data_IF_155307160765
#
_entry.id   IF_155307160765
#
_cell.length_a   1.000
_cell.length_b   1.000
_cell.length_c   1.000
_cell.angle_alpha   90.00
_cell.angle_beta   90.00
_cell.angle_gamma   90.00
#
_symmetry.space_group_name_H-M   'P 1'
#
loop_
_entity.id
_entity.type
_entity.pdbx_description
1 polymer ?
#
# COMPACT_ATOMS: atom_id res chain seq x y z
N UNK A 1 -4.87 10.59 13.66
CA UNK A 1 -6.10 10.98 14.49
C UNK A 1 -6.97 11.90 14.50
N UNK A 2 -8.19 12.31 14.39
CA UNK A 2 -9.31 12.97 13.87
C UNK A 2 -10.00 13.35 14.72
N UNK A 3 -10.11 14.59 15.54
CA UNK A 3 -11.21 15.39 16.59
C UNK A 3 -12.53 15.13 15.96
N UNK A 4 -13.67 14.35 17.13
CA UNK A 4 -14.96 14.17 16.82
C UNK A 4 -16.04 15.60 16.66
N UNK A 5 -14.93 16.43 17.21
CA UNK A 5 -16.05 18.13 17.54
C UNK A 5 -15.16 18.80 16.81
N UNK A 6 -14.62 18.42 15.47
CA UNK A 6 -14.04 19.43 14.56
C UNK A 6 -14.95 20.22 13.54
N UNK A 7 -14.63 21.56 14.19
CA UNK A 7 -15.47 22.68 13.16
C UNK A 7 -14.72 23.22 11.97
N UNK A 8 -14.49 23.37 10.75
CA UNK A 8 -13.43 23.44 9.94
C UNK A 8 -14.65 24.81 9.03
N UNK A 9 -15.91 25.02 9.69
CA UNK A 9 -16.78 26.27 8.64
C UNK A 9 -16.01 27.34 8.56
N UNK A 10 -16.03 28.20 7.34
CA UNK A 10 -15.27 29.48 7.17
C UNK A 10 -13.52 29.21 7.97
N UNK A 11 -13.35 28.36 8.12
CA UNK A 11 -11.82 28.34 8.60
C UNK A 11 -11.24 28.32 7.17
N UNK A 12 -9.53 29.02 7.45
CA UNK A 12 -8.50 29.11 6.49
C UNK A 12 -7.83 27.35 6.48
N UNK A 13 -7.89 26.41 6.01
CA UNK A 13 -7.22 25.30 5.88
C UNK A 13 -5.95 24.60 5.25
N UNK A 14 -4.95 24.55 5.57
CA UNK A 14 -3.42 23.79 5.11
C UNK A 14 -3.52 22.56 5.47
N UNK A 15 -3.43 21.59 4.72
CA UNK A 15 -3.07 20.42 4.17
C UNK A 15 -2.23 20.11 3.77
N UNK A 16 -1.20 19.14 4.57
CA UNK A 16 0.23 18.86 3.99
C UNK A 16 -0.31 17.23 3.57
N UNK A 17 0.19 17.01 2.28
CA UNK A 17 0.11 15.69 1.91
C UNK A 17 -1.21 15.47 1.23
N UNK A 18 -0.90 14.75 0.02
CA UNK A 18 -1.92 14.70 -0.76
C UNK A 18 -2.30 12.43 -1.39
N UNK A 19 -1.89 11.95 -0.28
CA UNK A 19 -2.17 10.31 -0.20
C UNK A 19 -4.13 10.48 0.03
N UNK A 20 -3.84 9.16 0.55
CA UNK A 20 -5.69 8.12 0.77
C UNK A 20 -6.34 9.53 1.60
N UNK A 21 -5.34 9.93 2.44
CA UNK A 21 -6.44 10.24 3.76
C UNK A 21 -6.31 11.95 3.03
N UNK A 22 -5.87 12.73 2.53
CA UNK A 22 -5.86 14.04 1.97
C UNK A 22 -6.80 13.80 0.80
N UNK A 23 -6.49 12.91 0.18
CA UNK A 23 -8.06 12.38 -1.31
C UNK A 23 -9.24 12.28 -0.48
N UNK A 24 -9.03 11.56 0.80
CA UNK A 24 -10.58 11.48 1.05
C UNK A 24 -11.30 12.70 1.98
N UNK A 25 -10.29 13.70 2.55
CA UNK A 25 -10.63 14.50 3.44
C UNK A 25 -11.19 15.93 2.55
N UNK A 26 -10.07 16.31 2.09
CA UNK A 26 -10.38 17.54 0.81
C UNK A 26 -11.75 17.50 0.26
N UNK A 27 -11.77 16.61 -0.35
CA UNK A 27 -13.06 17.27 -1.79
C UNK A 27 -14.26 17.17 -0.86
N UNK A 28 -14.39 16.59 0.84
CA UNK A 28 -15.43 16.63 1.63
C UNK A 28 -15.49 18.09 1.96
N UNK A 29 -14.23 18.71 2.44
CA UNK A 29 -14.54 19.98 3.18
C UNK A 29 -13.95 20.87 2.23
N UNK A 30 -13.65 21.03 1.08
CA UNK A 30 -13.94 22.06 0.55
C UNK A 30 -14.57 23.33 0.00
N UNK A 31 -15.64 22.51 0.24
CA UNK A 31 -17.42 23.79 0.27
C UNK A 31 -17.57 24.24 1.61
N UNK A 32 -17.27 24.25 2.55
CA UNK A 32 -17.61 24.32 4.13
C UNK A 32 -16.30 25.10 4.45
N UNK A 33 -15.01 25.03 3.99
CA UNK A 33 -13.61 26.01 4.73
C UNK A 33 -13.78 27.61 3.96
N UNK A 34 -13.44 28.56 4.04
CA UNK A 34 -13.22 29.87 3.26
C UNK A 34 -12.19 29.56 2.53
N UNK A 35 -10.81 28.81 3.02
CA UNK A 35 -10.07 28.78 1.59
C UNK A 35 -9.45 27.02 2.10
N UNK A 36 -8.66 26.25 1.15
CA UNK A 36 -8.08 24.85 1.22
C UNK A 36 -7.04 25.25 0.71
N UNK A 37 -5.67 24.87 1.23
CA UNK A 37 -4.67 24.82 0.78
C UNK A 37 -3.92 23.06 1.30
N UNK A 38 -3.10 22.81 -0.60
CA UNK A 38 -3.01 21.65 0.35
C UNK A 38 -1.28 21.61 -0.72
N UNK A 39 -0.27 20.99 0.26
CA UNK A 39 0.70 21.41 -0.09
C UNK A 39 1.27 19.30 -0.40
N UNK A 40 1.58 19.66 -1.75
CA UNK A 40 2.15 18.10 -2.49
C UNK A 40 3.41 17.59 -2.54
N UNK A 41 4.14 17.28 -2.09
CA UNK A 41 5.62 16.68 -2.44
C UNK A 41 5.51 15.93 -3.68
N UNK A 42 4.74 15.02 -4.21
CA UNK A 42 4.63 14.05 -5.18
C UNK A 42 3.54 13.74 -5.81
N UNK A 43 2.91 13.70 -6.75
CA UNK A 43 1.72 13.83 -7.39
C UNK A 43 1.70 12.08 -7.54
N UNK A 44 -0.07 11.42 -7.35
CA UNK A 44 -0.27 10.45 -7.22
C UNK A 44 -1.42 10.02 -8.73
N UNK A 45 -1.13 8.76 -9.06
CA UNK A 45 -1.93 8.57 -10.13
C UNK A 45 -3.26 7.72 -9.22
N UNK A 46 -4.42 7.88 -9.90
CA UNK A 46 -5.73 7.94 -9.22
C UNK A 46 -6.45 6.86 -10.67
N UNK A 47 -7.01 6.22 -10.35
CA UNK A 47 -8.10 5.45 -11.19
C UNK A 47 -9.43 6.21 -10.88
N UNK A 48 -10.29 5.61 -12.01
CA UNK A 48 -11.40 6.20 -11.79
C UNK A 48 -12.62 5.49 -10.78
N UNK A 49 -13.29 6.19 -10.04
CA UNK A 49 -14.32 5.56 -9.22
C UNK A 49 -15.66 5.56 -9.61
N UNK A 50 -16.60 5.39 -10.65
CA UNK A 50 -17.83 5.86 -11.18
C UNK A 50 -19.07 5.49 -9.78
N UNK A 51 -18.42 4.55 -9.34
CA UNK A 51 -19.37 4.05 -8.34
C UNK A 51 -19.42 4.78 -6.58
N UNK A 52 -18.36 5.20 -6.34
CA UNK A 52 -18.40 5.92 -5.36
C UNK A 52 -19.02 6.50 -4.61
N UNK A 53 -19.98 6.53 -3.81
CA UNK A 53 -21.22 7.03 -2.90
C UNK A 53 -22.43 6.25 -3.55
N UNK A 54 -22.81 5.93 -4.49
CA UNK A 54 -23.37 5.14 -5.02
C UNK A 54 -24.38 3.91 -4.14
N UNK A 55 -25.74 3.89 -3.90
CA UNK A 55 -26.07 3.19 -2.91
C UNK A 55 -25.92 1.60 -3.61
N UNK A 56 -25.62 0.55 -2.70
CA UNK A 56 -25.59 -1.13 -3.15
C UNK A 56 -27.02 -0.68 -3.82
N UNK A 57 -27.47 -1.45 -4.87
CA UNK A 57 -29.08 -1.84 -5.54
C UNK A 57 -29.35 -2.97 -4.51
N UNK A 58 -30.87 -2.94 -4.66
CA UNK A 58 -31.03 -3.89 -3.11
C UNK A 58 -31.29 -5.58 -3.75
N UNK A 59 -31.56 -5.21 -4.91
CA UNK A 59 -31.23 -6.94 -6.08
C UNK A 59 -30.28 -7.26 -5.73
N UNK A 60 -28.66 -6.54 -5.22
CA UNK A 60 -27.55 -7.28 -5.55
C UNK A 60 -28.00 -7.62 -4.05
N UNK A 61 -28.28 -6.81 -2.46
CA UNK A 61 -28.38 -7.04 -1.24
C UNK A 61 -29.27 -8.06 -1.26
N UNK A 62 -30.22 -8.13 -1.97
CA UNK A 62 -30.97 -9.54 -1.81
C UNK A 62 -30.50 -10.76 -2.25
N UNK A 63 -29.74 -10.69 -3.54
CA UNK A 63 -28.75 -12.10 -4.22
C UNK A 63 -27.49 -12.18 -2.78
N UNK A 64 -27.16 -11.23 -2.06
CA UNK A 64 -25.50 -11.52 -1.05
C UNK A 64 -26.48 -12.09 -0.58
N UNK A 65 -27.49 -12.09 0.20
CA UNK A 65 -28.22 -12.12 1.38
C UNK A 65 -28.98 -13.83 1.72
N UNK A 66 -30.12 -13.71 0.04
CA UNK A 66 -30.69 -14.94 0.31
C UNK A 66 -30.95 -16.10 -0.55
N UNK A 67 -29.35 -15.61 -1.99
CA UNK A 67 -29.09 -16.95 -2.81
C UNK A 67 -27.95 -17.70 -2.25
N UNK A 68 -28.00 -18.92 -1.89
CA UNK A 68 -27.00 -19.59 -1.64
C UNK A 68 -25.89 -19.95 -2.80
N UNK A 69 -24.69 -19.55 -2.21
CA UNK A 69 -23.67 -19.67 -3.08
C UNK A 69 -23.45 -18.85 -4.16
N UNK A 70 -23.97 -17.46 -4.00
CA UNK A 70 -24.17 -16.28 -4.84
C UNK A 70 -23.23 -15.15 -4.06
N UNK A 71 -23.01 -15.43 -2.49
CA UNK A 71 -21.72 -14.56 -2.07
C UNK A 71 -20.25 -15.63 -2.40
N UNK A 72 -20.10 -16.52 -2.85
CA UNK A 72 -18.75 -17.81 -2.87
C UNK A 72 -18.56 -16.83 -4.61
N UNK A 73 -19.69 -17.35 -5.28
CA UNK A 73 -19.59 -17.21 -6.55
C UNK A 73 -19.13 -15.25 -6.81
N UNK A 74 -19.11 -14.41 -5.98
CA UNK A 74 -19.41 -13.06 -6.43
C UNK A 74 -17.56 -12.90 -5.81
N UNK A 75 -17.30 -13.68 -4.46
CA UNK A 75 -15.87 -13.38 -4.18
C UNK A 75 -14.60 -14.12 -5.15
N UNK A 76 -15.52 -15.28 -5.76
CA UNK A 76 -14.62 -15.92 -6.64
C UNK A 76 -14.17 -14.86 -8.15
N UNK A 77 -15.22 -14.54 -8.57
CA UNK A 77 -15.18 -13.07 -9.46
C UNK A 77 -14.76 -11.71 -9.45
N UNK A 78 -14.65 -11.54 -8.00
CA UNK A 78 -13.85 -10.76 -7.40
C UNK A 78 -12.57 -10.61 -7.94
N UNK A 79 -11.92 -12.12 -7.05
CA UNK A 79 -10.43 -12.73 -7.01
C UNK A 79 -10.27 -12.62 -8.79
N UNK A 80 -10.46 -13.14 -9.51
CA UNK A 80 -10.68 -13.53 -11.22
C UNK A 80 -10.44 -11.91 -11.56
N UNK A 81 -11.27 -10.68 -11.51
CA UNK A 81 -11.20 -9.25 -11.76
C UNK A 81 -9.87 -8.77 -11.45
N UNK A 82 -9.66 -8.80 -9.96
CA UNK A 82 -9.01 -7.82 -9.52
C UNK A 82 -7.54 -8.77 -8.59
N UNK A 83 -8.24 -9.78 -8.41
CA UNK A 83 -6.82 -10.54 -7.83
C UNK A 83 -5.14 -10.22 -8.55
N UNK A 84 -4.87 -10.62 -10.00
CA UNK A 84 -3.76 -9.90 -10.42
C UNK A 84 -3.36 -9.98 -11.46
N UNK A 85 -4.69 -8.95 -12.00
CA UNK A 85 -4.86 -8.16 -13.40
C UNK A 85 -3.88 -7.33 -13.76
N UNK A 86 -3.13 -6.72 -12.77
CA UNK A 86 -2.30 -5.88 -13.31
C UNK A 86 -0.36 -6.14 -13.21
N UNK A 87 -0.52 -7.50 -12.69
CA UNK A 87 0.57 -8.42 -11.95
C UNK A 87 1.66 -7.83 -13.42
N UNK A 88 1.54 -8.73 -14.92
CA UNK A 88 2.28 -8.28 -15.76
C UNK A 88 2.52 -7.12 -16.15
N UNK A 89 1.79 -6.31 -16.00
CA UNK A 89 2.18 -4.68 -16.46
C UNK A 89 3.53 -4.02 -15.81
N UNK A 90 3.38 -4.55 -14.33
CA UNK A 90 4.64 -4.54 -13.21
C UNK A 90 5.77 -4.82 -13.51
N UNK A 91 6.11 -5.71 -14.65
CA UNK A 91 7.47 -6.14 -14.71
C UNK A 91 8.50 -5.25 -15.96
N UNK A 92 9.19 -5.30 -15.84
CA UNK A 92 10.20 -4.27 -16.69
C UNK A 92 10.79 -5.25 -18.04
N UNK A 93 10.19 -4.76 -19.25
CA UNK A 93 10.81 -5.37 -20.42
C UNK A 93 11.82 -4.50 -20.62
N UNK A 94 13.03 -5.94 -20.79
CA UNK A 94 14.46 -4.87 -20.79
C UNK A 94 14.66 -4.35 -22.29
N UNK A 95 13.65 -4.95 -23.55
CA UNK A 95 13.53 -3.91 -24.50
C UNK A 95 12.61 -3.14 -24.95
N UNK A 96 12.61 -2.66 -23.80
CA UNK A 96 11.64 -1.56 -23.38
C UNK A 96 12.03 0.01 -23.91
N UNK A 97 11.67 0.68 -25.43
CA UNK A 97 12.37 2.02 -25.36
C UNK A 97 12.22 3.25 -25.09
N UNK A 98 10.67 2.92 -24.07
CA UNK A 98 10.71 4.26 -23.02
C UNK A 98 10.93 3.83 -21.44
N UNK A 99 11.82 3.19 -20.93
CA UNK A 99 12.30 2.33 -20.02
C UNK A 99 12.19 3.24 -18.94
N UNK A 100 12.43 4.91 -19.15
CA UNK A 100 12.61 5.96 -18.16
C UNK A 100 11.12 6.50 -17.91
N UNK A 101 10.07 6.07 -18.32
CA UNK A 101 9.02 6.41 -18.11
C UNK A 101 8.01 5.63 -17.66
N UNK A 102 8.21 4.21 -18.30
CA UNK A 102 7.15 3.08 -18.28
C UNK A 102 8.10 1.82 -18.12
N UNK A 103 7.10 1.12 -18.08
CA UNK A 103 7.99 -0.95 -17.76
C UNK A 103 8.09 -1.31 -18.63
N UNK A 104 6.95 -1.35 -19.80
CA UNK A 104 6.39 -2.24 -20.93
C UNK A 104 5.30 -1.14 -21.47
N UNK A 105 4.93 -2.01 -23.01
CA UNK A 105 3.72 -1.32 -23.56
C UNK A 105 2.38 -1.27 -22.72
N UNK A 106 2.04 -2.02 -21.97
CA UNK A 106 0.61 -2.46 -21.20
C UNK A 106 0.97 -1.16 -19.96
N UNK A 107 1.74 -1.02 -19.19
CA UNK A 107 2.34 0.08 -18.46
C UNK A 107 2.02 1.76 -18.88
N UNK A 108 3.02 1.73 -20.12
CA UNK A 108 3.04 2.74 -20.69
C UNK A 108 1.17 3.12 -21.52
N UNK A 109 0.58 1.88 -21.13
CA UNK A 109 -0.79 2.48 -22.44
C UNK A 109 -1.80 2.51 -20.68
N UNK A 110 -1.54 2.30 -19.37
CA UNK A 110 -2.39 2.52 -18.57
C UNK A 110 -1.58 4.05 -18.47
N UNK A 111 -0.82 4.39 -18.30
CA UNK A 111 -0.31 6.14 -17.90
C UNK A 111 -0.66 6.90 -19.04
N UNK A 112 -1.11 6.14 -20.68
CA UNK A 112 -1.93 6.80 -21.22
C UNK A 112 -3.57 7.18 -21.07
N UNK A 113 -4.16 6.29 -20.79
CA UNK A 113 -5.49 6.37 -19.67
C UNK A 113 -5.61 7.15 -18.36
N UNK A 114 -4.57 6.97 -17.44
CA UNK A 114 -4.78 7.42 -16.33
C UNK A 114 -4.76 9.00 -16.82
N UNK A 115 -3.45 9.68 -17.92
CA UNK A 115 -3.60 11.12 -17.85
C UNK A 115 -4.52 11.57 -19.02
N UNK A 116 -5.22 10.62 -19.66
CA UNK A 116 -6.83 11.45 -20.36
C UNK A 116 -7.70 11.64 -19.35
N UNK A 117 -7.63 10.76 -18.41
CA UNK A 117 -8.67 10.87 -17.08
C UNK A 117 -8.75 12.36 -16.22
N UNK A 118 -7.30 12.40 -15.79
CA UNK A 118 -6.65 13.28 -14.92
C UNK A 118 -7.34 14.82 -15.92
N UNK A 119 -7.20 14.33 -16.66
CA UNK A 119 -7.20 16.14 -18.23
C UNK A 119 -8.78 16.05 -17.91
N UNK A 120 -9.28 15.05 -18.22
CA UNK A 120 -10.80 15.25 -18.23
C UNK A 120 -11.45 15.57 -16.89
N UNK A 121 -11.13 15.59 -15.70
CA UNK A 121 -11.42 15.59 -14.46
C UNK A 121 -10.83 17.33 -13.61
N UNK A 122 -10.07 17.71 -14.10
CA UNK A 122 -9.33 18.56 -14.44
C UNK A 122 -10.51 19.90 -14.87
N UNK A 123 -10.11 19.62 -16.13
CA UNK A 123 -11.18 20.40 -17.07
C UNK A 123 -10.36 21.79 -18.12
N UNK A 124 -11.20 22.92 -17.23
CA UNK A 124 -10.29 24.21 -17.73
C UNK A 124 -8.63 24.54 -17.29
N UNK A 125 -8.29 23.75 -15.60
CA UNK A 125 -7.55 24.13 -15.17
C UNK A 125 -6.00 23.63 -15.13
N UNK A 126 -6.11 23.76 -16.86
CA UNK A 126 -4.63 22.35 -18.01
C UNK A 126 -3.17 23.09 -16.88
N UNK A 127 -3.30 24.21 -16.63
CA UNK A 127 -1.92 24.70 -15.85
C UNK A 127 -1.90 24.00 -14.45
N UNK A 128 -2.47 23.16 -13.97
CA UNK A 128 -2.15 22.08 -13.12
C UNK A 128 -1.31 20.78 -13.17
N UNK A 129 -1.55 20.54 -14.92
CA UNK A 129 -0.70 19.38 -15.38
C UNK A 129 0.13 19.07 -14.74
N UNK A 130 1.28 20.10 -14.51
CA UNK A 130 2.67 19.44 -14.35
C UNK A 130 2.86 19.45 -13.29
N UNK A 131 2.12 19.68 -11.97
CA UNK A 131 1.84 19.55 -10.92
C UNK A 131 1.46 18.27 -10.45
N UNK A 132 0.33 17.49 -11.45
CA UNK A 132 -0.62 16.48 -11.05
C UNK A 132 -0.44 15.02 -12.06
N UNK A 133 0.15 15.56 -13.02
CA UNK A 133 0.48 14.01 -13.62
C UNK A 133 2.08 13.46 -12.87
N UNK A 134 1.63 11.87 -12.56
CA UNK A 134 2.73 11.77 -11.69
C UNK A 134 4.24 11.12 -12.76
N UNK A 135 5.44 11.88 -12.49
CA UNK A 135 6.43 11.60 -12.95
C UNK A 135 7.31 10.20 -13.32
N UNK A 136 6.89 9.40 -12.36
CA UNK A 136 6.97 7.81 -12.52
C UNK A 136 5.74 6.97 -12.90
N UNK A 137 6.07 6.02 -13.39
CA UNK A 137 5.04 4.64 -13.95
C UNK A 137 4.59 4.22 -13.06
N UNK A 138 3.10 4.26 -13.82
CA UNK A 138 1.63 3.50 -13.20
C UNK A 138 1.50 2.81 -12.03
N UNK A 139 1.01 2.76 -10.90
CA UNK A 139 1.60 1.52 -10.16
C UNK A 139 2.40 1.53 -9.37
N UNK A 140 3.98 2.34 -9.52
CA UNK A 140 4.71 2.36 -8.57
C UNK A 140 4.22 3.04 -6.91
N UNK A 141 3.43 3.65 -6.90
CA UNK A 141 2.79 3.50 -5.36
C UNK A 141 1.50 2.92 -5.83
N UNK A 142 0.42 2.59 -4.66
CA UNK A 142 -0.96 2.33 -4.62
C UNK A 142 -1.64 3.10 -4.56
N UNK A 143 -2.36 2.74 -6.19
CA UNK A 143 -3.31 3.12 -7.32
C UNK A 143 -4.48 3.99 -6.25
N UNK A 144 -4.85 5.16 -6.25
CA UNK A 144 -6.06 5.82 -5.15
C UNK A 144 -7.02 5.96 -6.14
N UNK A 145 -8.42 5.56 -5.37
CA UNK A 145 -9.59 5.47 -6.18
C UNK A 145 -10.00 7.19 -6.17
N UNK A 146 -10.32 7.57 -7.43
CA UNK A 146 -10.67 9.18 -7.24
C UNK A 146 -12.37 9.42 -6.67
N UNK A 147 -12.36 9.90 -6.19
CA UNK A 147 -13.62 10.40 -5.22
C UNK A 147 -14.04 12.09 -5.68
N UNK A 148 -13.56 12.32 -6.53
CA UNK A 148 -13.33 14.16 -6.75
C UNK A 148 -12.41 14.93 -6.59
N UNK A 149 -11.09 13.98 -6.55
CA UNK A 149 -10.06 14.63 -5.98
C UNK A 149 -9.32 15.73 -7.24
N UNK A 150 -9.36 15.50 -8.34
CA UNK A 150 -9.51 16.28 -9.24
C UNK A 150 -10.83 17.62 -9.66
N UNK A 151 -11.42 17.12 -9.77
CA UNK A 151 -12.70 17.40 -9.91
C UNK A 151 -12.65 19.10 -8.99
N UNK A 152 -12.37 19.04 -7.76
CA UNK A 152 -12.10 19.72 -6.18
C UNK A 152 -11.42 20.72 -6.57
N UNK A 153 -10.33 20.58 -7.45
CA UNK A 153 -9.44 21.49 -7.82
C UNK A 153 -9.27 22.50 -8.67
N UNK A 154 -10.77 22.42 -9.17
CA UNK A 154 -11.40 23.41 -9.37
C UNK A 154 -12.60 24.79 -9.28
N UNK A 155 -12.13 23.92 -7.83
CA UNK A 155 -13.03 25.19 -6.80
C UNK A 155 -11.96 26.15 -6.77
N UNK A 156 -12.47 27.18 -7.00
CA UNK A 156 -11.48 28.67 -6.92
C UNK A 156 -11.06 28.99 -5.08
N UNK A 157 -11.66 28.15 -3.93
CA UNK A 157 -11.39 28.29 -2.85
C UNK A 157 -9.86 27.15 -2.41
N UNK A 158 -9.68 26.26 -3.36
CA UNK A 158 -8.46 25.10 -3.39
C UNK A 158 -7.67 25.51 -4.36
N UNK A 159 -6.12 26.02 -3.46
CA UNK A 159 -4.88 26.16 -4.23
C UNK A 159 -4.13 24.73 -3.73
N UNK A 160 -3.19 24.08 -4.80
CA UNK A 160 -2.42 23.11 -5.03
C UNK A 160 -1.13 23.72 -4.97
N UNK A 161 0.02 23.91 -3.55
CA UNK A 161 0.93 24.11 -3.57
C UNK A 161 2.07 22.88 -3.63
N UNK A 162 2.79 23.39 -5.01
CA UNK A 162 4.22 22.33 -4.98
C UNK A 162 5.74 22.22 -4.67
N UNK A 163 5.13 23.89 -3.68
CA UNK A 163 6.97 23.92 -3.42
C UNK A 163 7.20 23.93 -2.07
N UNK A 164 8.50 23.22 -1.87
CA UNK A 164 8.79 22.54 -0.41
C UNK A 164 8.50 23.14 0.48
N UNK A 165 7.79 22.72 1.83
CA UNK A 165 7.33 23.84 2.89
C UNK A 165 9.50 24.18 3.98
N UNK A 166 9.28 25.02 4.20
CA UNK A 166 10.03 25.31 4.96
C UNK A 166 10.31 25.80 6.60
N UNK A 167 9.19 26.00 6.90
CA UNK A 167 8.66 26.19 8.38
C UNK A 167 6.98 26.16 8.52
N UNK A 168 6.82 25.69 9.65
CA UNK A 168 5.17 26.49 10.05
C UNK A 168 5.31 27.10 11.29
N UNK A 169 4.77 28.01 11.20
CA UNK A 169 4.65 29.30 11.97
C UNK A 169 3.25 28.90 12.60
N UNK A 170 2.91 29.90 13.61
CA UNK A 170 1.66 29.97 14.64
C UNK A 170 0.79 29.91 13.96
N UNK A 171 0.64 30.84 12.37
CA UNK A 171 -0.88 31.15 12.31
C UNK A 171 -0.72 30.88 10.37
N UNK A 172 1.14 29.90 10.14
CA UNK A 172 1.17 30.41 8.70
C UNK A 172 1.79 29.22 8.41
N UNK A 173 1.60 28.16 7.06
CA UNK A 173 3.22 27.42 6.41
C UNK A 173 3.68 28.55 5.13
N UNK A 174 4.82 28.42 5.79
CA UNK A 174 6.06 28.83 4.70
C UNK A 174 6.48 28.25 3.78
N UNK A 175 6.65 28.28 2.94
CA UNK A 175 6.94 27.59 1.91
C UNK A 175 8.91 28.12 1.51
N UNK A 176 9.90 27.33 1.14
CA UNK A 176 11.03 27.30 0.43
C UNK A 176 11.43 28.99 -0.52
N UNK A 177 10.05 29.20 -1.41
CA UNK A 177 10.33 30.15 -2.02
C UNK A 177 10.24 31.93 -0.93
N UNK A 178 9.59 31.43 -0.03
CA UNK A 178 9.63 32.56 0.85
C UNK A 178 7.80 32.75 1.10
N UNK A 179 6.93 32.42 0.08
CA UNK A 179 5.54 32.97 0.33
C UNK A 179 4.83 31.80 1.51
N UNK A 180 3.85 33.01 2.06
CA UNK A 180 3.33 32.82 3.27
C UNK A 180 1.65 32.20 3.22
N UNK A 181 1.37 31.26 3.41
CA UNK A 181 -0.35 30.51 3.62
C UNK A 181 -0.79 30.60 4.81
N UNK A 182 -1.59 31.84 5.07
CA UNK A 182 -2.33 31.70 6.12
C UNK A 182 -3.25 30.54 6.32
N UNK A 183 -3.50 30.32 7.49
CA UNK A 183 -4.03 28.90 7.88
C UNK A 183 -4.29 29.24 9.38
N UNK A 184 -5.85 28.56 9.63
CA UNK A 184 -6.40 28.59 10.84
C UNK A 184 -6.71 27.30 11.65
N UNK A 185 -6.21 26.01 10.32
CA UNK A 185 -6.53 24.59 11.19
C UNK A 185 -5.50 24.26 9.68
N UNK A 186 -4.13 23.45 10.63
CA UNK A 186 -3.64 22.66 9.92
C UNK A 186 -3.93 20.87 10.09
N UNK A 187 -4.17 20.21 8.72
CA UNK A 187 -4.40 18.72 8.60
C UNK A 187 -2.87 18.16 8.03
N UNK A 188 -2.77 17.46 8.87
CA UNK A 188 -1.25 16.35 8.36
C UNK A 188 -1.63 14.80 8.14
N UNK A 189 -1.93 15.16 6.87
CA UNK A 189 -2.49 13.81 6.52
C UNK A 189 -1.21 13.06 5.43
N UNK A 190 0.08 12.98 6.29
CA UNK A 190 1.38 12.37 5.75
C UNK A 190 1.75 10.94 4.99
N UNK A 191 0.53 10.16 6.30
CA UNK A 191 0.20 8.97 5.57
C UNK A 191 1.23 7.71 7.23
N UNK A 192 1.52 6.97 6.49
CA UNK A 192 2.21 5.83 8.36
C UNK A 192 3.58 5.57 7.81
N UNK A 193 4.33 4.98 8.90
CA UNK A 193 5.42 4.67 8.50
C UNK A 193 4.93 2.48 8.43
N UNK A 194 5.52 2.16 6.99
CA UNK A 194 5.35 0.95 6.67
C UNK A 194 7.06 -0.06 6.77
N UNK A 195 7.32 0.70 6.91
CA UNK A 195 9.13 0.22 6.57
C UNK A 195 9.15 -0.18 7.84
N UNK A 196 9.09 0.18 9.21
CA UNK A 196 9.40 -0.27 10.41
C UNK A 196 8.05 -1.22 10.89
N UNK A 197 8.07 -2.74 10.67
CA UNK A 197 7.34 -3.07 11.07
C UNK A 197 7.28 -3.45 12.61
N UNK A 198 6.37 -4.23 13.26
CA UNK A 198 5.91 -3.98 14.84
C UNK A 198 6.87 -3.37 15.69
N UNK A 199 6.79 -1.72 15.33
CA UNK A 199 7.31 -0.81 16.65
C UNK A 199 6.63 -0.78 18.33
N UNK A 200 5.79 -1.03 17.73
CA UNK A 200 4.82 -0.50 19.20
C UNK A 200 5.26 -2.24 19.85
N UNK A 201 5.81 -3.23 19.83
CA UNK A 201 6.39 -4.52 20.19
C UNK A 201 8.17 -4.65 20.48
N UNK A 202 8.36 -4.60 21.76
CA UNK A 202 9.57 -4.96 22.31
C UNK A 202 9.51 -6.65 21.94
N UNK A 203 10.17 -7.59 20.82
CA UNK A 203 9.95 -9.19 20.30
C UNK A 203 11.32 -9.19 20.87
N UNK A 204 11.41 -10.70 21.53
CA UNK A 204 13.02 -11.37 21.40
C UNK A 204 12.57 -13.24 21.47
N UNK A 205 14.22 -12.59 20.45
CA UNK A 205 14.04 -14.44 20.14
C UNK A 205 14.73 -15.47 21.03
N UNK A 206 14.60 -16.67 21.43
CA UNK A 206 15.64 -17.20 22.11
C UNK A 206 16.91 -17.31 21.99
N UNK A 207 17.77 -16.60 21.59
CA UNK A 207 18.93 -15.95 21.58
C UNK A 207 19.60 -14.70 22.69
N UNK A 208 18.03 -14.10 22.78
CA UNK A 208 18.03 -12.70 23.15
C UNK A 208 17.95 -11.84 22.42
N UNK A 209 18.50 -11.79 21.06
CA UNK A 209 18.09 -10.93 20.06
C UNK A 209 16.77 -10.36 19.95
N UNK A 210 16.89 -8.83 20.05
CA UNK A 210 15.51 -8.10 19.20
C UNK A 210 15.46 -8.35 17.86
N UNK A 211 13.87 -8.53 17.56
CA UNK A 211 13.57 -8.25 15.84
C UNK A 211 13.69 -7.06 15.33
N UNK A 212 13.60 -6.28 16.17
CA UNK A 212 14.45 -4.69 15.25
C UNK A 212 15.45 -5.08 15.05
N UNK A 213 16.51 -5.31 15.73
CA UNK A 213 17.83 -5.49 15.51
C UNK A 213 18.22 -6.76 14.37
N UNK A 214 17.37 -7.85 14.07
CA UNK A 214 17.38 -8.49 13.20
C UNK A 214 16.96 -8.34 11.85
N UNK A 215 16.12 -7.14 11.82
CA UNK A 215 15.51 -6.21 11.00
C UNK A 215 16.04 -5.18 10.87
N UNK A 216 17.41 -4.45 11.03
CA UNK A 216 17.73 -3.21 11.40
C UNK A 216 17.02 -2.25 11.07
N UNK A 217 16.33 -2.40 11.98
CA UNK A 217 15.10 -0.95 11.59
C UNK A 217 14.15 -1.59 10.74
N UNK A 218 14.71 -0.78 9.32
CA UNK A 218 13.76 -1.29 8.23
C UNK A 218 13.35 -1.88 7.21
N UNK A 219 14.46 -2.98 7.21
CA UNK A 219 15.04 -4.09 6.35
C UNK A 219 14.21 -5.69 6.54
N UNK A 220 13.43 -5.11 7.09
CA UNK A 220 12.37 -6.21 7.64
C UNK A 220 12.35 -7.63 6.51
N UNK A 221 13.04 -8.83 7.16
CA UNK A 221 12.43 -10.07 6.13
C UNK A 221 12.19 -11.29 6.98
N UNK A 222 11.02 -12.16 6.03
CA UNK A 222 9.86 -13.14 7.18
C UNK A 222 10.23 -14.37 5.76
N UNK A 223 10.25 -15.48 6.08
CA UNK A 223 9.63 -16.67 5.12
C UNK A 223 8.28 -16.91 5.05
N UNK A 224 7.78 -16.58 3.90
CA UNK A 224 6.39 -15.99 3.35
C UNK A 224 5.65 -14.98 4.08
N UNK A 225 6.49 -14.18 4.42
CA UNK A 225 5.80 -12.95 5.28
C UNK A 225 5.78 -13.32 6.65
N UNK A 226 5.59 -14.64 6.89
CA UNK A 226 5.08 -14.92 8.45
C UNK A 226 6.52 -15.21 9.70
N UNK A 227 7.41 -16.15 9.14
CA UNK A 227 8.25 -16.61 9.85
C UNK A 227 9.55 -16.44 10.25
N UNK A 228 10.25 -16.27 11.02
CA UNK A 228 11.69 -15.66 11.62
C UNK A 228 12.67 -16.11 12.08
N UNK A 229 13.72 -16.77 11.80
CA UNK A 229 14.81 -17.63 12.26
C UNK A 229 15.20 -17.06 13.46
N UNK A 230 15.21 -17.55 14.88
CA UNK A 230 15.44 -17.15 16.11
C UNK A 230 13.91 -16.60 16.98
N UNK A 231 12.90 -17.02 15.78
CA UNK A 231 11.99 -16.77 17.09
C UNK A 231 10.28 -17.72 17.15
N UNK A 232 11.45 -18.42 17.84
CA UNK A 232 10.30 -20.22 17.39
C UNK A 232 8.77 -19.87 17.91
N UNK A 233 7.97 -20.66 17.33
CA UNK A 233 6.41 -20.47 17.46
C UNK A 233 5.56 -18.96 17.22
N UNK A 234 6.50 -17.98 16.79
CA UNK A 234 5.68 -16.99 16.50
C UNK A 234 5.98 -16.42 14.90
N UNK A 235 4.17 -16.22 14.80
CA UNK A 235 4.07 -16.16 12.93
C UNK A 235 3.66 -14.34 13.16
N UNK A 236 4.18 -13.72 12.25
CA UNK A 236 3.82 -12.29 11.68
C UNK A 236 2.72 -12.65 10.66
N UNK A 237 1.40 -12.22 11.01
CA UNK A 237 0.31 -11.89 10.10
C UNK A 237 0.53 -10.44 9.12
N UNK A 238 0.30 -10.42 8.01
CA UNK A 238 0.48 -9.48 7.32
C UNK A 238 2.52 -8.51 7.12
N UNK A 239 3.24 -9.45 7.28
CA UNK A 239 4.75 -9.11 7.30
C UNK A 239 5.23 -8.59 6.13
N UNK A 240 6.51 -8.44 6.13
CA UNK A 240 6.82 -8.18 5.38
C UNK A 240 6.92 -9.08 3.80
N UNK A 241 7.09 -8.12 3.02
CA UNK A 241 6.50 -8.29 1.38
C UNK A 241 5.00 -8.92 0.99
N UNK A 242 4.16 -8.89 1.46
CA UNK A 242 3.00 -9.32 1.76
C UNK A 242 1.80 -8.42 0.83
N UNK A 243 2.13 -6.91 1.07
CA UNK A 243 0.89 -6.22 0.43
C UNK A 243 0.84 -6.04 -1.01
N UNK A 244 -0.65 -6.77 -1.70
CA UNK A 244 -0.69 -6.84 -3.01
C UNK A 244 -0.87 -5.88 -3.72
N UNK A 245 0.23 -5.41 -4.31
CA UNK A 245 0.29 -3.71 -4.96
C UNK A 245 -0.16 -4.39 -6.58
N UNK A 246 -0.01 -5.30 -7.09
CA UNK A 246 -0.82 -5.71 -8.56
C UNK A 246 -2.45 -5.80 -8.25
N UNK A 247 -2.64 -5.77 -7.06
CA UNK A 247 -4.25 -5.81 -7.50
C UNK A 247 -4.32 -7.56 -5.97
N UNK A 248 -5.66 -7.12 -5.95
CA UNK A 248 -6.21 -8.57 -4.57
C UNK A 248 -6.56 -7.83 -3.25
N UNK A 249 -6.54 -8.31 -2.32
CA UNK A 249 -7.36 -8.10 -0.81
C UNK A 249 -6.71 -8.39 -0.35
N UNK A 250 -5.82 -7.35 0.93
CA UNK A 250 -5.25 -7.42 1.67
C UNK A 250 -5.98 -8.77 2.81
N UNK A 251 -7.28 -8.99 3.26
CA UNK A 251 -8.45 -10.01 3.69
C UNK A 251 -7.76 -11.55 2.90
N UNK A 252 -7.65 -11.28 1.70
CA UNK A 252 -7.55 -13.01 0.95
C UNK A 252 -5.68 -13.23 1.54
N UNK A 253 -5.07 -12.46 1.72
CA UNK A 253 -3.30 -12.93 1.85
C UNK A 253 -3.86 -13.03 3.41
N UNK A 254 -4.49 -12.41 4.28
CA UNK A 254 -4.37 -13.06 5.64
C UNK A 254 -5.21 -14.24 5.69
N UNK A 255 -6.11 -14.56 5.04
CA UNK A 255 -7.30 -15.50 4.84
C UNK A 255 -5.70 -17.02 4.60
N UNK A 256 -5.04 -16.57 3.48
CA UNK A 256 -3.60 -17.51 3.37
C UNK A 256 -2.41 -17.38 4.46
N UNK A 257 -2.33 -16.77 5.00
CA UNK A 257 -1.89 -16.89 6.12
C UNK A 257 -2.38 -17.41 7.31
N UNK A 258 -3.40 -17.68 7.71
CA UNK A 258 -4.01 -17.56 8.51
C UNK A 258 -4.31 -19.58 8.30
N UNK A 259 -4.71 -19.98 7.10
CA UNK A 259 -5.05 -21.60 6.94
C UNK A 259 -3.09 -21.76 7.48
N UNK A 260 -1.96 -21.42 6.74
CA UNK A 260 -0.57 -21.99 6.88
C UNK A 260 -0.39 -22.04 8.55
N UNK A 261 -0.46 -21.40 9.19
CA UNK A 261 -0.88 -21.41 10.57
C UNK A 261 -1.22 -22.24 11.25
N UNK A 262 -2.60 -22.45 10.69
CA UNK A 262 -3.51 -23.14 11.44
C UNK A 262 -2.76 -24.33 10.94
N UNK A 263 -2.61 -24.94 9.71
CA UNK A 263 -1.89 -26.27 9.68
C UNK A 263 -0.65 -26.51 10.17
N UNK A 264 0.16 -25.52 10.76
CA UNK A 264 1.97 -25.62 11.30
C UNK A 264 1.41 -25.94 12.80
N UNK A 265 0.16 -25.44 13.26
CA UNK A 265 -0.29 -25.65 14.41
C UNK A 265 -0.82 -26.87 14.86
N UNK A 266 -1.95 -27.15 13.57
CA UNK A 266 -2.70 -28.93 13.40
C UNK A 266 -1.18 -29.72 13.53
N UNK A 267 -0.36 -29.63 12.74
CA UNK A 267 0.65 -30.40 12.92
C UNK A 267 2.00 -30.61 14.20
N UNK A 268 1.85 -29.52 14.94
CA UNK A 268 2.64 -29.75 16.12
C UNK A 268 1.76 -30.47 17.21
N UNK A 269 0.88 -30.22 17.23
CA UNK A 269 -0.48 -30.78 18.00
C UNK A 269 -0.16 -32.33 17.65
N UNK A 270 -0.33 -33.04 16.32
CA UNK A 270 -0.17 -34.11 16.36
C UNK A 270 0.70 -35.11 16.09
N UNK A 271 1.70 -34.44 15.95
CA UNK A 271 3.31 -34.57 16.26
C UNK A 271 3.85 -34.47 17.64
N UNK A 272 2.80 -34.23 18.84
CA UNK A 272 3.54 -34.01 19.81
C UNK A 272 4.71 -32.67 19.72
N UNK A 273 5.02 -32.17 18.85
CA UNK A 273 5.69 -31.05 19.47
C UNK A 273 5.51 -29.47 20.12
N UNK A 274 6.69 -29.30 20.52
CA UNK A 274 6.98 -28.08 21.03
C UNK A 274 7.30 -26.72 21.18
N UNK A 275 8.15 -26.92 19.76
CA UNK A 275 8.92 -26.04 18.67
C UNK A 275 8.63 -26.26 17.64
N UNK A 276 8.25 -25.02 16.54
CA UNK A 276 8.25 -24.86 15.16
C UNK A 276 9.42 -23.57 14.89
N UNK A 277 10.37 -23.53 14.65
CA UNK A 277 11.14 -22.87 13.91
C UNK A 277 12.05 -23.01 12.52
N UNK A 278 11.74 -21.16 11.65
CA UNK A 278 12.20 -21.27 10.29
C UNK A 278 13.50 -21.72 10.22
N UNK A 279 13.72 -22.82 9.50
CA UNK A 279 15.28 -22.81 8.75
C UNK A 279 15.86 -21.22 8.42
N UNK A 280 17.17 -21.03 8.70
CA UNK A 280 17.59 -20.08 7.95
C UNK A 280 18.13 -20.39 6.85
N UNK A 281 18.24 -21.18 5.97
CA UNK A 281 18.82 -21.48 4.57
C UNK A 281 17.33 -21.32 3.99
N UNK A 282 16.41 -22.07 4.66
CA UNK A 282 14.90 -21.73 3.91
C UNK A 282 14.50 -19.87 3.95
N UNK A 283 14.45 -19.59 5.29
CA UNK A 283 14.13 -17.45 4.93
C UNK A 283 14.93 -17.60 4.63
N UNK A 284 16.63 -17.35 4.03
CA UNK A 284 17.26 -16.42 2.82
C UNK A 284 16.82 -16.57 1.92
N UNK A 285 16.89 -17.72 1.32
CA UNK A 285 16.85 -18.47 0.03
C UNK A 285 15.47 -17.88 -0.76
N UNK A 286 14.27 -17.77 0.52
CA UNK A 286 13.18 -17.26 0.11
C UNK A 286 12.87 -15.53 -0.36
N UNK A 287 13.99 -14.76 1.17
CA UNK A 287 13.71 -13.64 0.80
C UNK A 287 15.02 -13.38 -0.35
N UNK A 288 16.14 -14.06 -0.46
CA UNK A 288 16.48 -13.89 -1.70
C UNK A 288 15.44 -13.59 -2.95
N UNK A 289 15.27 -14.89 -3.60
CA UNK A 289 14.10 -15.12 -4.49
C UNK A 289 13.10 -13.76 -4.54
N UNK A 290 12.75 -13.12 -3.42
CA UNK A 290 11.95 -12.01 -3.60
C UNK A 290 12.66 -10.83 -3.51
N UNK A 291 13.63 -10.85 -3.27
CA UNK A 291 14.53 -9.44 -4.03
C UNK A 291 15.03 -9.94 -5.54
N UNK A 292 15.83 -10.52 -6.18
CA UNK A 292 15.45 -11.07 -7.02
C UNK A 292 14.29 -10.52 -8.10
N UNK A 293 13.09 -11.09 -7.40
CA UNK A 293 12.23 -10.64 -8.83
C UNK A 293 11.48 -9.32 -8.09
N UNK A 294 11.65 -8.50 -7.21
CA UNK A 294 11.60 -7.09 -7.31
C UNK A 294 12.13 -6.45 -8.03
N UNK A 295 13.65 -6.29 -7.99
CA UNK A 295 14.87 -6.08 -9.14
C UNK A 295 14.20 -6.03 -10.40
N UNK A 296 13.25 -6.24 -10.85
CA UNK A 296 12.90 -6.70 -12.08
C UNK A 296 11.06 -5.82 -12.04
N UNK A 297 10.79 -5.16 -11.10
CA UNK A 297 9.46 -4.88 -11.23
C UNK A 297 9.25 -3.37 -11.11
N UNK A 298 7.81 -2.60 -11.13
CA UNK A 298 7.86 -1.36 -11.13
C UNK A 298 8.15 -0.57 -9.85
N UNK A 299 8.38 -1.45 -8.42
CA UNK A 299 8.58 -0.44 -7.11
C UNK A 299 10.17 -0.08 -7.13
N UNK A 300 10.99 -0.68 -8.00
CA UNK A 300 12.41 -0.70 -8.38
C UNK A 300 12.71 0.26 -9.12
N UNK A 301 11.73 0.63 -9.76
CA UNK A 301 11.95 1.66 -10.72
C UNK A 301 13.02 2.75 -10.92
N UNK A 302 13.93 3.71 -11.36
CA UNK A 302 14.43 4.56 -10.85
C UNK A 302 13.86 5.98 -11.24
N UNK A 303 13.32 6.15 -11.93
CA UNK A 303 11.91 7.60 -11.94
C UNK A 303 11.39 7.32 -10.58
N UNK A 304 11.48 6.62 -9.80
CA UNK A 304 10.43 6.47 -8.58
C UNK A 304 10.88 6.45 -7.43
N UNK A 305 10.61 7.50 -6.23
CA UNK A 305 10.68 7.24 -4.84
C UNK A 305 9.34 6.98 -3.87
N UNK A 306 9.22 5.48 -3.38
CA UNK A 306 8.30 5.14 -2.74
C UNK A 306 8.61 4.61 -1.53
N UNK A 307 7.33 5.07 -0.48
CA UNK A 307 7.49 4.56 0.86
C UNK A 307 7.30 3.19 1.26
N UNK A 308 7.63 2.24 0.09
CA UNK A 308 7.84 0.95 0.25
C UNK A 308 9.47 0.54 0.08
N UNK A 309 9.93 1.61 -0.22
CA UNK A 309 11.78 0.74 -0.80
C UNK A 309 12.53 2.09 0.90
N UNK A 310 13.51 0.94 1.82
CA UNK A 310 13.76 1.34 2.57
C UNK A 310 15.22 2.07 2.28
N UNK A 311 15.79 2.34 3.05
CA UNK A 311 17.20 3.27 2.92
C UNK A 311 18.09 3.06 1.97
N UNK A 312 18.32 1.39 2.24
CA UNK A 312 19.26 0.41 1.15
C UNK A 312 18.67 0.68 -0.11
N UNK A 313 17.40 0.37 -0.28
CA UNK A 313 17.22 0.56 -1.72
C UNK A 313 16.07 -0.88 -1.75
N UNK A 314 15.80 -2.08 -0.74
CA UNK A 314 15.09 -3.10 -0.67
C UNK A 314 13.65 -2.65 -0.87
N UNK A 315 12.54 -3.12 -1.38
CA UNK A 315 11.39 -3.65 -1.27
C UNK A 315 11.36 -4.75 -0.12
N UNK A 316 10.26 -3.56 0.86
CA UNK A 316 10.21 -4.56 1.79
C UNK A 316 8.47 -4.83 2.19
N UNK A 317 7.51 -3.79 1.87
CA UNK A 317 6.82 -4.37 1.49
C UNK A 317 5.73 -4.77 0.93
N UNK A 318 5.98 -5.02 -0.52
CA UNK A 318 4.98 -5.87 -1.64
C UNK A 318 5.08 -6.94 -1.60
N UNK A 319 4.39 -7.44 -2.29
CA UNK A 319 4.43 -9.02 -2.75
C UNK A 319 4.91 -9.00 -4.31
N UNK A 320 5.86 -9.61 -4.59
CA UNK A 320 5.93 -9.61 -5.97
C UNK A 320 5.22 -11.24 -6.54
N UNK A 321 5.12 -12.12 -5.95
CA UNK A 321 4.14 -13.30 -6.21
C UNK A 321 2.83 -12.67 -6.51
N UNK A 322 2.20 -13.53 -7.67
CA UNK A 322 0.59 -13.25 -8.21
C UNK A 322 -0.11 -14.23 -6.59
N UNK A 323 -1.23 -13.88 -6.45
CA UNK A 323 -2.28 -14.27 -5.72
C UNK A 323 -2.14 -16.07 -5.24
N UNK A 324 -2.33 -16.29 -6.61
CA UNK A 324 -2.33 -17.56 -6.87
C UNK A 324 -0.94 -18.63 -6.49
N UNK A 325 0.38 -17.86 -6.96
CA UNK A 325 1.05 -18.25 -6.41
C UNK A 325 1.66 -18.56 -4.68
N UNK A 326 1.29 -17.15 -4.14
CA UNK A 326 1.35 -17.16 -2.67
C UNK A 326 0.12 -18.20 -1.83
N UNK A 327 -0.51 -18.50 -2.74
CA UNK A 327 -1.74 -19.44 -2.06
C UNK A 327 -1.09 -20.92 -2.29
N UNK A 328 -0.37 -21.31 -3.53
CA UNK A 328 0.39 -22.24 -3.45
C UNK A 328 1.16 -22.39 -2.58
N UNK A 329 2.35 -21.92 -2.57
CA UNK A 329 3.30 -21.73 -1.08
C UNK A 329 2.57 -21.72 0.39
N UNK A 330 1.47 -21.52 0.59
CA UNK A 330 0.77 -21.23 1.74
C UNK A 330 -0.65 -22.33 1.88
N UNK A 331 -0.36 -23.42 0.88
CA UNK A 331 -1.87 -24.15 1.11
C UNK A 331 -1.05 -25.16 2.06
N UNK A 332 -0.28 -25.55 2.46
CA UNK A 332 -0.12 -26.46 3.56
C UNK A 332 1.79 -25.91 4.15
N UNK A 333 1.58 -26.48 4.86
CA UNK A 333 2.94 -25.96 6.26
C UNK A 333 4.05 -27.60 5.89
N UNK A 334 5.20 -27.28 5.05
CA UNK A 334 6.23 -28.10 4.91
C UNK A 334 7.22 -28.07 5.77
N UNK A 335 7.40 -29.59 7.38
CA UNK A 335 7.53 -29.13 8.58
C UNK A 335 9.10 -29.60 8.39
N UNK A 336 9.71 -29.78 6.97
CA UNK A 336 10.89 -30.06 6.69
C UNK A 336 11.52 -28.69 6.36
N UNK A 337 10.99 -27.66 6.52
CA UNK A 337 11.26 -26.18 6.36
C UNK A 337 11.83 -25.61 7.70
N UNK A 338 11.98 -26.33 8.61
CA UNK A 338 11.25 -26.40 9.90
C UNK A 338 12.18 -26.92 11.15
N UNK A 339 12.70 -26.32 11.85
CA UNK A 339 13.62 -26.87 12.78
C UNK A 339 12.11 -27.48 14.19
N UNK A 340 12.55 -28.34 14.08
CA UNK A 340 11.20 -28.95 15.06
C UNK A 340 11.98 -29.58 16.81
N UNK A 341 11.12 -28.99 17.95
CA UNK A 341 11.62 -29.88 19.25
C UNK A 341 10.46 -30.26 19.34
N UNK A 342 10.51 -31.75 20.59
CA UNK A 342 9.58 -32.38 21.18
C UNK A 342 9.06 -31.19 21.97
N UNK A 343 7.74 -31.53 22.60
CA UNK A 343 6.56 -30.98 23.40
C UNK A 343 7.56 -30.96 25.07
N UNK A 344 8.01 -30.12 25.92
CA UNK A 344 8.49 -30.20 26.63
C UNK A 344 7.18 -31.32 27.87
N UNK A 345 7.40 -31.79 28.79
CA UNK A 345 7.05 -32.50 29.75
C UNK A 345 6.11 -31.62 30.32
#
# INVERSE_FOLDING_TARGET
EWPDNVDLTGKRVAMIGNGASAMQTGPEIQHIVKSLTIFQRSAHWVAPNEHFRKPIPDAMRFLLREVPLYRVWYRIRLGWTFGDRVHSTLQKDPNWQHADRSLNKANDSHRGYFTQYIVSELGDKTELLDKVVPPYPPFGKRMLMDNGWYRMLRNEKVKLVSDPISEIRADRVVTKDGKEHEADVLIVATGFDVLRFLTSFDIRGRSGRRLRDVWEDDNAKAYLGMNIPDFPNFFCMYGPNLQPGHGGSLIFVVEMQMRYIMDVVKKMLTRNLGVVECRQDVHDAYNEEVDQLHANMVWTHPGMETYYRNARGRIVVNSPYRNAVYYEKTRQANLEEFVVEPRRA
#
